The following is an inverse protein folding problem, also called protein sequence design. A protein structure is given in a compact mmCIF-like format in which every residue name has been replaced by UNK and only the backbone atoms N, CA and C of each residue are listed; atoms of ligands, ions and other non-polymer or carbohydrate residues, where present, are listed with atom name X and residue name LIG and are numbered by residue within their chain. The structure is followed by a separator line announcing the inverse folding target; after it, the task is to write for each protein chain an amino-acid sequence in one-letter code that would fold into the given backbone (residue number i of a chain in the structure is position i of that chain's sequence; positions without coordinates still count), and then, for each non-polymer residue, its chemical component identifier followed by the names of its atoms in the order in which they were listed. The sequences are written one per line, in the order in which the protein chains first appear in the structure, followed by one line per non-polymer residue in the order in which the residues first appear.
data_IF_297140908918
#
_entry.id   IF_297140908918
#
_cell.length_a   1.000
_cell.length_b   1.000
_cell.length_c   1.000
_cell.angle_alpha   90.00
_cell.angle_beta   90.00
_cell.angle_gamma   90.00
#
_symmetry.space_group_name_H-M   'P 1'
#
loop_
_entity.id
_entity.type
_entity.pdbx_description
1 polymer ?
#
# COMPACT_ATOMS: atom_id res chain seq x y z
N UNK A 1 -1.78 2.11 20.42
CA UNK A 1 -1.07 0.59 19.35
C UNK A 1 -1.84 0.42 18.54
N UNK A 2 -1.67 0.31 17.09
CA UNK A 2 -2.55 0.05 16.54
C UNK A 2 -2.65 -1.13 16.04
N UNK A 3 -3.78 -1.62 15.59
CA UNK A 3 -4.25 -3.04 14.55
C UNK A 3 -2.99 -3.57 13.65
N UNK A 4 -2.64 -4.94 13.96
CA UNK A 4 -1.80 -5.76 13.08
C UNK A 4 -2.43 -5.94 11.54
N UNK A 5 -1.63 -5.66 10.80
CA UNK A 5 -1.75 -5.29 9.61
C UNK A 5 -1.67 -7.08 8.91
N UNK A 6 -2.45 -7.74 7.90
CA UNK A 6 -2.74 -9.05 7.09
C UNK A 6 -2.80 -8.97 5.82
N UNK A 7 -2.34 -10.15 5.22
CA UNK A 7 -3.46 -10.44 3.79
C UNK A 7 -4.72 -9.62 3.47
N UNK A 8 -5.34 -9.51 2.63
CA UNK A 8 -6.67 -8.94 2.36
C UNK A 8 -6.91 -7.56 2.87
N UNK A 9 -5.96 -6.59 4.49
CA UNK A 9 -6.09 -5.47 4.78
C UNK A 9 -6.26 -4.36 3.59
N UNK A 10 -6.54 -3.65 3.45
CA UNK A 10 -6.93 -2.33 2.40
C UNK A 10 -5.75 -1.45 2.94
N UNK A 11 -4.98 -1.01 1.83
CA UNK A 11 -4.17 0.15 1.84
C UNK A 11 -4.84 1.21 0.77
N UNK A 12 -4.93 2.52 1.77
CA UNK A 12 -5.47 3.67 1.13
C UNK A 12 -4.33 4.28 0.18
N UNK A 13 -4.52 4.45 -1.54
CA UNK A 13 -3.74 5.15 -1.97
C UNK A 13 -4.59 6.34 -2.15
N UNK A 14 -3.77 7.58 -1.38
CA UNK A 14 -4.34 9.10 -1.05
C UNK A 14 -4.13 10.20 -2.02
N UNK A 15 -3.20 9.43 -3.27
CA UNK A 15 -2.35 10.47 -4.18
C UNK A 15 -3.52 10.49 -5.81
N UNK A 16 -4.10 11.54 -5.75
CA UNK A 16 -4.91 11.57 -7.07
C UNK A 16 -4.13 12.55 -8.03
N UNK A 17 -3.30 10.92 -8.84
CA UNK A 17 -2.91 11.37 -10.46
C UNK A 17 -2.18 10.24 -10.27
N UNK A 18 -1.93 9.59 -11.56
CA UNK A 18 -1.39 9.26 -12.53
C UNK A 18 -1.35 9.99 -14.07
N UNK A 19 -0.09 9.67 -14.81
CA UNK A 19 0.29 10.43 -16.04
C UNK A 19 -0.61 9.15 -17.24
N UNK A 20 -1.67 9.45 -17.81
CA UNK A 20 -1.85 8.74 -18.50
C UNK A 20 -1.22 8.90 -19.80
N UNK A 21 -0.54 7.90 -20.62
CA UNK A 21 -0.15 8.16 -21.96
C UNK A 21 -0.81 8.43 -23.03
N UNK A 22 -1.57 9.67 -23.10
CA UNK A 22 -1.82 10.03 -23.88
C UNK A 22 -1.33 10.39 -25.26
N UNK A 23 -1.48 9.45 -26.44
CA UNK A 23 -1.19 9.69 -27.46
C UNK A 23 -2.08 10.29 -28.57
N UNK A 24 -1.86 11.14 -29.14
CA UNK A 24 -0.55 11.78 -29.35
C UNK A 24 0.09 12.75 -27.98
N UNK A 25 1.55 12.76 -28.03
CA UNK A 25 2.43 13.27 -27.14
C UNK A 25 1.97 14.48 -26.76
N UNK A 26 0.71 14.81 -25.59
CA UNK A 26 0.78 15.80 -24.97
C UNK A 26 2.20 16.71 -24.73
N UNK A 27 2.74 17.72 -24.95
CA UNK A 27 3.76 18.73 -24.60
C UNK A 27 4.25 18.67 -22.94
N UNK A 28 2.94 18.80 -22.12
CA UNK A 28 3.86 18.09 -20.70
C UNK A 28 2.78 16.69 -20.12
N UNK A 29 2.52 16.17 -19.70
CA UNK A 29 2.00 14.97 -18.93
C UNK A 29 0.87 16.42 -17.79
N UNK A 30 -0.12 16.27 -18.56
CA UNK A 30 -0.77 16.57 -17.63
C UNK A 30 -1.61 16.20 -16.40
N UNK A 31 -1.68 16.04 -15.28
CA UNK A 31 -2.17 14.91 -14.22
C UNK A 31 -4.02 15.23 -14.09
N UNK A 32 -4.18 14.06 -14.12
CA UNK A 32 -5.69 13.94 -14.35
C UNK A 32 -6.13 12.96 -12.86
N UNK A 33 -7.04 14.30 -11.98
CA UNK A 33 -7.33 13.39 -10.98
C UNK A 33 -8.29 12.18 -10.79
N UNK A 34 -7.52 11.43 -10.27
CA UNK A 34 -8.79 10.67 -9.49
C UNK A 34 -9.33 10.19 -8.22
N UNK A 35 -10.67 9.33 -7.99
CA UNK A 35 -10.69 9.13 -6.64
C UNK A 35 -9.70 8.26 -6.09
N UNK A 36 -9.48 8.64 -4.89
CA UNK A 36 -8.57 7.65 -4.03
C UNK A 36 -8.88 5.96 -4.11
N UNK A 37 -8.09 5.29 -4.31
CA UNK A 37 -7.97 3.71 -4.16
C UNK A 37 -7.86 3.14 -3.30
N UNK A 38 -8.63 1.99 -3.22
CA UNK A 38 -8.12 0.66 -1.78
C UNK A 38 -7.69 0.11 -2.72
N UNK A 39 -6.29 -0.97 -2.27
CA UNK A 39 -5.84 -1.60 -2.70
C UNK A 39 -5.42 -2.98 -1.67
N UNK A 40 -5.99 -3.65 -1.40
CA UNK A 40 -6.11 -4.99 -0.78
C UNK A 40 -4.17 -5.55 -0.96
N UNK A 41 -4.08 -5.83 0.45
CA UNK A 41 -2.59 -6.37 0.71
C UNK A 41 -2.97 -8.09 0.36
N UNK A 42 -1.72 -7.94 -0.99
CA UNK A 42 -1.40 -9.74 -1.56
C UNK A 42 -0.61 -10.56 -1.15
N UNK A 43 0.58 -9.80 -0.82
CA UNK A 43 1.54 -11.10 0.34
C UNK A 43 1.52 -10.44 1.73
N UNK A 44 2.10 -11.39 2.33
CA UNK A 44 2.27 -11.30 3.99
C UNK A 44 3.51 -12.97 4.43
N UNK A 45 3.51 -12.60 5.36
CA UNK A 45 4.29 -14.09 6.09
C UNK A 45 3.48 -15.54 5.99
N UNK A 46 4.26 -16.29 5.04
CA UNK A 46 3.75 -17.26 4.96
C UNK A 46 3.46 -18.02 6.37
N UNK A 47 4.56 -18.06 7.45
CA UNK A 47 4.53 -18.71 8.53
C UNK A 47 4.08 -18.06 9.89
N UNK A 48 3.88 -17.13 9.66
CA UNK A 48 2.70 -16.21 11.03
C UNK A 48 1.68 -15.46 10.26
N UNK A 49 0.45 -16.45 11.24
CA UNK A 49 -1.18 -16.06 10.41
C UNK A 49 -1.30 -14.77 12.08
N UNK A 50 -2.46 -14.00 11.02
CA UNK A 50 -2.78 -12.88 12.13
C UNK A 50 -4.19 -13.02 11.96
N UNK A 51 -5.52 -13.36 12.84
CA UNK A 51 -6.51 -13.79 12.58
C UNK A 51 -6.77 -14.74 11.54
N UNK A 52 -5.75 -15.53 11.48
CA UNK A 52 -5.87 -17.05 10.73
C UNK A 52 -5.78 -16.23 8.67
N UNK A 53 -4.96 -15.27 8.91
CA UNK A 53 -4.36 -14.68 7.45
C UNK A 53 -2.58 -14.62 7.44
N UNK A 54 -2.17 -14.28 7.06
CA UNK A 54 -0.67 -13.93 6.75
C UNK A 54 -0.39 -12.85 7.07
N UNK A 55 0.13 -12.52 8.33
CA UNK A 55 0.55 -11.32 8.83
C UNK A 55 1.40 -10.49 7.42
N UNK A 56 1.33 -9.71 7.41
CA UNK A 56 2.05 -8.19 6.85
C UNK A 56 2.76 -7.60 7.00
N UNK A 57 4.19 -7.20 6.41
CA UNK A 57 5.19 -6.37 6.74
C UNK A 57 5.65 -5.65 5.83
N UNK A 58 6.88 -4.93 6.11
CA UNK A 58 7.72 -4.36 5.52
C UNK A 58 8.24 -4.74 4.30
N UNK A 59 7.95 -4.51 2.96
CA UNK A 59 7.94 -4.63 1.80
C UNK A 59 7.05 -5.63 1.17
N UNK A 60 5.77 -5.91 2.50
CA UNK A 60 4.70 -6.56 0.94
C UNK A 60 3.94 -5.92 0.26
N UNK A 61 3.21 -6.29 -0.86
CA UNK A 61 2.89 -5.66 -1.81
C UNK A 61 1.06 -5.84 -1.89
N UNK A 62 0.10 -4.79 -2.09
CA UNK A 62 -0.58 -4.77 -2.02
C UNK A 62 -1.27 -5.27 -4.25
N UNK A 63 -2.40 -5.53 -3.89
CA UNK A 63 -2.58 -5.63 -5.37
C UNK A 63 -2.12 -4.22 -6.40
N UNK A 64 -1.91 -4.18 -8.27
CA UNK A 64 -1.49 -3.67 -8.62
C UNK A 64 -2.46 -2.45 -8.63
N UNK A 65 -2.50 -1.42 -9.35
CA UNK A 65 -3.13 -0.71 -9.67
C UNK A 65 -3.94 -0.38 -10.95
N UNK A 66 -5.41 -1.15 -11.64
CA UNK A 66 -5.56 -1.63 -12.73
C UNK A 66 -6.43 0.06 -13.20
N UNK A 67 -6.11 1.18 -12.99
CA UNK A 67 -6.62 1.94 -13.69
C UNK A 67 -5.99 2.57 -14.79
N UNK A 68 -6.97 2.78 -15.98
CA UNK A 68 -6.26 3.05 -17.23
C UNK A 68 -5.36 4.28 -17.54
N UNK A 69 -5.61 5.18 -16.32
CA UNK A 69 -4.63 5.95 -16.19
C UNK A 69 -3.18 5.87 -15.37
N UNK A 70 -3.13 4.83 -14.66
CA UNK A 70 -1.69 4.43 -14.10
C UNK A 70 -1.16 3.43 -14.75
N UNK A 71 -0.45 4.18 -15.76
CA UNK A 71 0.49 3.15 -16.75
C UNK A 71 2.24 3.52 -16.06
N UNK A 72 2.75 2.40 -15.73
CA UNK A 72 2.13 1.14 -15.69
C UNK A 72 1.52 0.54 -15.08
N UNK A 73 1.27 0.87 -14.02
CA UNK A 73 0.17 0.29 -12.77
C UNK A 73 0.94 -0.64 -11.92
N UNK A 74 1.28 -0.14 -10.96
CA UNK A 74 2.38 -1.34 -10.55
C UNK A 74 1.48 -1.93 -8.80
N UNK A 75 1.64 -2.19 -7.75
CA UNK A 75 1.57 -2.42 -6.31
C UNK A 75 2.06 -1.26 -5.66
N UNK A 76 0.96 -0.90 -4.63
CA UNK A 76 1.84 -0.60 -3.69
C UNK A 76 2.44 -1.42 -2.45
N UNK A 77 3.84 -1.00 -2.47
CA UNK A 77 4.65 -1.52 -1.01
C UNK A 77 4.33 -0.79 0.29
N UNK A 78 4.50 -1.84 1.60
CA UNK A 78 4.44 -1.53 3.07
C UNK A 78 6.12 -0.77 3.30
N UNK A 79 6.05 0.06 3.38
CA UNK A 79 7.64 1.19 3.46
C UNK A 79 7.74 1.18 5.29
N UNK A 80 6.56 1.70 6.10
CA UNK A 80 7.04 1.61 7.31
C UNK A 80 6.11 0.57 8.13
N UNK A 81 7.01 -0.17 9.37
CA UNK A 81 6.40 -1.04 10.28
C UNK A 81 6.70 -0.57 11.67
N UNK A 82 6.65 -1.99 12.57
CA UNK A 82 7.09 -1.74 14.06
C UNK A 82 8.15 -1.63 14.01
N UNK A 83 9.01 -0.64 15.19
CA UNK A 83 10.41 -0.48 15.35
C UNK A 83 10.63 -1.88 16.29
N UNK A 84 10.19 -2.52 16.68
CA UNK A 84 10.35 -3.08 17.72
C UNK A 84 10.00 -4.94 17.60
N UNK A 85 8.68 -4.69 17.19
CA UNK A 85 8.08 -6.33 16.17
C UNK A 85 8.61 -6.87 15.16
N UNK A 86 8.94 -7.57 14.88
CA UNK A 86 9.00 -8.04 13.32
C UNK A 86 8.43 -9.55 13.57
N UNK A 87 8.34 -9.85 12.21
CA UNK A 87 7.52 -11.20 11.73
C UNK A 87 8.22 -11.91 10.52
N UNK A 88 8.72 -13.06 10.58
CA UNK A 88 9.25 -13.55 9.61
C UNK A 88 11.13 -12.65 9.10
N UNK A 89 11.53 -11.76 10.23
CA UNK A 89 12.70 -11.51 9.73
C UNK A 89 12.47 -9.83 9.46
N UNK A 90 11.55 -9.53 9.49
CA UNK A 90 10.91 -7.92 8.68
C UNK A 90 10.05 -7.23 9.67
N UNK A 91 10.15 -6.14 10.20
CA UNK A 91 9.18 -5.03 10.79
C UNK A 91 7.55 -5.22 10.36
N UNK A 92 6.84 -5.74 11.33
CA UNK A 92 5.46 -5.94 11.00
C UNK A 92 4.54 -5.05 10.97
N UNK A 93 3.64 -4.80 9.83
CA UNK A 93 3.07 -3.84 9.49
C UNK A 93 1.46 -3.65 10.24
N UNK A 94 1.11 -2.74 10.37
CA UNK A 94 -0.29 -1.98 11.44
C UNK A 94 -1.06 -0.96 10.43
N UNK A 95 -2.37 -0.80 10.88
CA UNK A 95 -2.68 0.28 10.57
C UNK A 95 -2.43 1.83 10.91
N UNK A 96 -2.39 2.11 9.21
CA UNK A 96 -1.32 3.72 9.69
C UNK A 96 -0.19 3.80 9.32
N UNK A 97 0.61 2.10 8.99
CA UNK A 97 1.84 2.54 8.42
C UNK A 97 1.53 3.04 6.90
N UNK A 98 2.85 3.69 6.74
CA UNK A 98 2.87 4.52 5.18
C UNK A 98 3.52 3.20 4.52
N UNK A 99 2.97 3.34 3.20
CA UNK A 99 3.07 2.34 1.81
C UNK A 99 3.56 3.87 0.92
N UNK A 100 4.20 3.04 -0.17
CA UNK A 100 4.62 3.78 -1.42
C UNK A 100 3.85 2.47 -2.70
N UNK A 101 3.47 3.75 -3.65
CA UNK A 101 3.20 2.93 -5.08
C UNK A 101 4.41 3.11 -6.06
N UNK A 102 5.80 2.88 -6.03
CA UNK A 102 6.41 4.13 -6.71
C UNK A 102 6.42 3.48 -8.05
N UNK A 103 5.55 2.64 -9.05
CA UNK A 103 5.10 2.46 -10.42
C UNK A 103 4.36 3.72 -10.92
N UNK A 104 3.78 4.56 -9.67
CA UNK A 104 2.82 5.78 -10.12
C UNK A 104 3.85 6.98 -10.31
N UNK A 105 3.59 7.62 -11.24
CA UNK A 105 4.51 8.68 -11.53
C UNK A 105 3.80 10.15 -11.03
N UNK A 106 3.50 10.30 -9.98
CA UNK A 106 3.01 10.73 -9.18
C UNK A 106 4.05 12.10 -9.22
N UNK A 107 3.99 13.36 -9.16
CA UNK A 107 4.23 14.66 -8.40
C UNK A 107 4.67 14.25 -6.85
N UNK A 108 5.52 14.76 -6.73
CA UNK A 108 6.28 14.50 -5.13
C UNK A 108 4.60 15.29 -4.05
N UNK A 109 4.71 15.35 -2.92
CA UNK A 109 4.80 14.03 -2.61
C UNK A 109 4.35 13.13 -2.38
N UNK A 110 3.41 12.60 -3.52
CA UNK A 110 2.99 11.24 -4.21
C UNK A 110 3.97 10.17 -4.85
N UNK A 111 3.84 8.83 -5.16
CA UNK A 111 2.04 8.33 -4.52
C UNK A 111 2.30 7.56 -3.13
N UNK A 112 2.03 8.05 -2.18
CA UNK A 112 1.66 7.91 -0.74
C UNK A 112 0.78 6.96 -1.03
N UNK A 113 0.49 6.34 0.61
CA UNK A 113 -0.75 5.87 1.24
C UNK A 113 -0.25 5.02 2.21
N UNK A 114 -1.81 4.90 3.04
CA UNK A 114 -1.50 4.30 4.10
C UNK A 114 -2.23 3.13 4.49
N UNK A 115 -2.21 1.90 5.43
CA UNK A 115 -2.85 0.98 5.82
C UNK A 115 -4.21 0.97 6.67
N UNK A 116 -5.18 0.87 5.93
CA UNK A 116 -6.53 1.30 6.09
C UNK A 116 -7.13 0.73 7.70
N UNK A 117 -8.14 1.06 8.46
CA UNK A 117 -8.63 0.43 9.49
C UNK A 117 -9.06 -0.74 9.16
N UNK A 118 -10.03 -1.70 9.80
CA UNK A 118 -9.56 -1.86 10.99
C UNK A 118 -8.44 -2.92 11.18
N UNK A 119 -7.53 -3.43 9.94
CA UNK A 119 -6.39 -4.02 10.42
C UNK A 119 -7.62 -5.77 11.05
N UNK A 120 -6.24 -6.34 12.07
CA UNK A 120 -7.06 -7.25 12.73
C UNK A 120 -7.21 -6.66 14.39
N UNK A 121 -8.40 -6.66 14.60
CA UNK A 121 -8.59 -6.07 15.96
C UNK A 121 -8.48 -6.83 16.91
N UNK A 122 -8.08 -8.36 16.89
CA UNK A 122 -7.99 -8.92 18.29
C UNK A 122 -6.27 -8.80 18.57
N UNK A 123 -5.76 -8.40 17.64
CA UNK A 123 -3.88 -8.24 17.31
C UNK A 123 -3.30 -7.22 17.04
N UNK A 124 -2.73 -6.61 18.21
CA UNK A 124 -2.30 -5.41 18.59
C UNK A 124 -0.98 -5.25 18.58
N UNK A 125 -0.05 -4.61 18.03
CA UNK A 125 1.35 -4.35 17.75
C UNK A 125 1.77 -3.25 18.07
N UNK A 126 3.08 -3.40 18.69
CA UNK A 126 3.15 -1.51 19.81
C UNK A 126 4.67 -1.38 18.56
N UNK A 127 5.27 -0.58 19.81
CA UNK A 127 6.64 0.39 19.28
C UNK A 127 6.49 0.86 17.80
#
# INVERSE_FOLDING_TARGET
MPPAARLGDKVMQSAPHCHAPMHPAAPVPTPVPHPPMQLPIMKGCPTVLIGNMPAARVTDTTTPCMLGGCVPGGPGMILAGSATVMIGGMPAARVGDATLHSSCVAPIPSPSGTIMAPGCTTVIIGG
#
